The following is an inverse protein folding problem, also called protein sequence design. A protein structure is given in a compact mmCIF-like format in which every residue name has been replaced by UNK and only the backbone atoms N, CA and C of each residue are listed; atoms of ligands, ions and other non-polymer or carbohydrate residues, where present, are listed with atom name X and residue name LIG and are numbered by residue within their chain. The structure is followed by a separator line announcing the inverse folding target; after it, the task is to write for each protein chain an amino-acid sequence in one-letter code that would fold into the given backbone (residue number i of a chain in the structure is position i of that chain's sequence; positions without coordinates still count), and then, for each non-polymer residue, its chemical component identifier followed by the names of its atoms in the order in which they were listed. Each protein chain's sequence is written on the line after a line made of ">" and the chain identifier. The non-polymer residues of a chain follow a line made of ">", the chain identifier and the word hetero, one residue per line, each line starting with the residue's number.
data_IF_463258099585
#
_entry.id   IF_463258099585
#
_cell.length_a   1.000
_cell.length_b   1.000
_cell.length_c   1.000
_cell.angle_alpha   90.00
_cell.angle_beta   90.00
_cell.angle_gamma   90.00
#
_symmetry.space_group_name_H-M   'P 1'
#
loop_
_entity.id
_entity.type
_entity.pdbx_description
1 polymer ?
#
# COMPACT_ATOMS: atom_id res chain seq x y z
N UNK A 1 -11.22 34.74 -9.81
CA UNK A 1 -10.33 34.21 -8.68
C UNK A 1 -9.28 33.12 -9.08
N UNK A 2 -9.48 32.55 -10.34
CA UNK A 2 -8.45 31.28 -10.68
C UNK A 2 -6.74 31.73 -10.57
N UNK A 3 -7.07 33.17 -11.35
CA UNK A 3 -5.80 34.18 -11.83
C UNK A 3 -4.92 34.31 -10.21
N UNK A 4 -5.48 34.40 -9.07
CA UNK A 4 -4.91 34.59 -7.78
C UNK A 4 -4.63 33.41 -7.21
N UNK A 5 -4.71 32.59 -7.52
CA UNK A 5 -4.14 31.33 -6.93
C UNK A 5 -2.82 30.79 -7.46
N UNK A 6 -2.87 31.33 -8.58
CA UNK A 6 -1.55 31.40 -9.52
C UNK A 6 -0.41 31.97 -9.40
N UNK A 7 -0.46 33.07 -8.81
CA UNK A 7 0.36 34.48 -8.35
C UNK A 7 0.67 34.03 -7.20
N UNK A 8 0.24 33.27 -6.14
CA UNK A 8 0.87 32.97 -5.54
C UNK A 8 1.18 31.57 -4.78
N UNK A 9 1.52 30.90 -6.13
CA UNK A 9 2.19 30.01 -6.36
C UNK A 9 3.85 30.19 -6.59
N UNK A 10 4.02 31.30 -7.08
CA UNK A 10 5.56 31.71 -7.61
C UNK A 10 6.44 32.45 -6.88
N UNK A 11 5.65 32.65 -5.71
CA UNK A 11 6.62 33.48 -4.60
C UNK A 11 7.32 32.87 -3.23
N UNK A 12 7.41 31.40 -3.71
CA UNK A 12 7.71 30.92 -2.42
C UNK A 12 9.10 30.34 -3.00
N UNK A 13 10.19 31.36 -2.89
CA UNK A 13 11.54 30.98 -2.79
C UNK A 13 12.09 30.53 -1.35
N UNK A 14 11.85 29.10 -1.42
CA UNK A 14 12.89 28.31 -0.22
C UNK A 14 13.92 28.59 0.42
N UNK A 15 14.74 29.43 0.70
CA UNK A 15 15.96 29.16 1.42
C UNK A 15 15.45 28.49 2.53
N UNK A 16 15.98 27.47 2.95
CA UNK A 16 15.83 26.58 4.20
C UNK A 16 15.27 25.37 4.17
N UNK A 17 15.72 24.21 4.72
CA UNK A 17 15.55 23.27 5.09
C UNK A 17 13.90 23.00 5.75
N UNK A 18 12.57 22.57 4.59
CA UNK A 18 11.36 22.56 4.96
C UNK A 18 11.38 20.97 5.71
N UNK A 19 11.19 21.09 6.88
CA UNK A 19 10.41 20.27 6.99
C UNK A 19 9.19 19.91 6.73
N UNK A 20 8.72 18.46 6.78
CA UNK A 20 7.59 17.62 5.59
C UNK A 20 6.12 18.39 6.40
N UNK A 21 5.73 19.88 5.94
CA UNK A 21 4.66 19.58 6.72
C UNK A 21 2.92 18.71 6.31
N UNK A 22 2.98 17.78 7.09
CA UNK A 22 1.90 17.12 7.19
C UNK A 22 0.65 17.95 7.42
N UNK A 23 -0.19 18.36 7.05
CA UNK A 23 -1.08 19.20 7.28
C UNK A 23 -2.73 17.92 7.38
N UNK A 24 -2.64 17.21 8.07
CA UNK A 24 -3.64 16.61 8.37
C UNK A 24 -4.04 16.48 9.78
N UNK A 25 -5.60 17.40 9.20
CA UNK A 25 -5.77 17.73 10.84
C UNK A 25 -6.34 16.23 11.56
N UNK A 26 -6.14 16.32 12.39
CA UNK A 26 -6.50 15.14 13.37
C UNK A 26 -7.99 15.27 13.20
N UNK A 27 -8.98 14.99 12.76
CA UNK A 27 -10.00 15.11 12.97
C UNK A 27 -11.12 14.10 12.54
N UNK A 28 -11.80 13.00 13.32
CA UNK A 28 -12.75 11.66 12.71
C UNK A 28 -13.43 11.85 11.56
N UNK A 29 -13.34 12.96 10.90
CA UNK A 29 -14.65 12.66 9.70
C UNK A 29 -14.13 12.04 8.69
N UNK A 30 -14.52 10.85 8.23
CA UNK A 30 -14.26 10.28 6.56
C UNK A 30 -14.22 11.56 5.62
N UNK A 31 -12.82 11.28 4.33
CA UNK A 31 -13.27 11.90 3.22
C UNK A 31 -12.16 13.50 2.94
N UNK A 32 -11.85 13.64 4.16
CA UNK A 32 -10.97 14.54 3.87
C UNK A 32 -9.62 14.24 3.28
N UNK A 33 -9.28 15.43 1.98
CA UNK A 33 -8.31 15.61 1.19
C UNK A 33 -7.24 15.59 1.93
N UNK A 34 -6.14 14.78 2.07
CA UNK A 34 -4.71 15.25 2.17
C UNK A 34 -3.44 15.94 1.19
N UNK A 35 -2.92 17.13 1.75
CA UNK A 35 -1.91 17.82 1.15
C UNK A 35 -0.65 17.48 1.40
N UNK A 36 -0.06 16.47 0.93
CA UNK A 36 1.81 16.42 1.52
C UNK A 36 2.62 17.26 0.62
N UNK A 37 3.42 17.78 1.32
CA UNK A 37 4.33 18.81 0.35
C UNK A 37 5.31 18.20 0.85
N UNK A 38 6.77 17.61 0.10
CA UNK A 38 7.69 16.85 0.75
C UNK A 38 8.94 17.53 0.07
N UNK A 39 10.06 17.34 0.36
CA UNK A 39 11.61 18.04 -0.25
C UNK A 39 12.39 16.85 -0.18
N UNK A 40 12.62 15.87 -1.39
CA UNK A 40 13.46 15.07 -0.83
C UNK A 40 14.75 15.59 -1.33
N UNK A 41 15.67 15.54 -0.57
CA UNK A 41 17.27 15.60 -0.95
C UNK A 41 17.65 14.27 -2.11
N UNK A 42 18.59 14.44 -3.34
CA UNK A 42 18.87 13.40 -3.59
C UNK A 42 20.36 12.86 -3.38
N UNK A 43 20.22 12.99 -2.24
CA UNK A 43 21.25 12.71 -1.09
C UNK A 43 21.35 10.60 -1.24
N UNK A 44 22.49 10.14 -1.22
CA UNK A 44 22.54 8.74 -1.49
C UNK A 44 21.76 8.02 -0.17
N UNK A 45 21.04 8.52 0.45
CA UNK A 45 20.07 7.57 1.36
C UNK A 45 19.04 6.65 0.92
N UNK A 46 18.53 7.31 -0.45
CA UNK A 46 18.01 6.06 -1.05
C UNK A 46 18.45 4.78 -1.75
N UNK A 47 19.86 5.02 -2.16
CA UNK A 47 20.84 4.01 -3.01
C UNK A 47 21.49 3.10 -1.47
N UNK A 48 21.81 3.45 -0.61
CA UNK A 48 21.89 2.28 0.43
C UNK A 48 21.17 1.18 0.69
N UNK A 49 22.07 0.19 -0.07
CA UNK A 49 21.34 -1.28 0.16
C UNK A 49 21.99 -1.52 1.59
N UNK A 50 21.99 -0.70 2.36
CA UNK A 50 22.19 -0.99 4.06
C UNK A 50 21.78 -2.12 4.69
N UNK A 51 22.09 -2.88 6.12
CA UNK A 51 21.06 -3.70 7.15
C UNK A 51 19.84 -3.47 7.29
N UNK A 52 19.19 -2.09 6.66
CA UNK A 52 18.19 -1.30 7.34
C UNK A 52 17.21 -1.18 6.49
N UNK A 53 17.33 -1.57 4.99
CA UNK A 53 17.01 -1.21 3.75
C UNK A 53 16.85 -2.44 3.66
N UNK A 54 15.59 -3.22 2.72
CA UNK A 54 15.32 -4.53 1.79
C UNK A 54 14.63 -4.00 0.61
N UNK A 55 14.56 -4.05 -0.79
CA UNK A 55 13.88 -4.16 -1.74
C UNK A 55 13.40 -5.00 -2.11
N UNK A 56 12.36 -5.51 -3.03
CA UNK A 56 11.68 -6.48 -3.49
C UNK A 56 11.32 -5.96 -4.85
N UNK A 57 11.96 -6.05 -5.88
CA UNK A 57 11.46 -5.51 -6.95
C UNK A 57 9.75 -6.36 -8.08
N UNK A 58 9.72 -6.47 -8.34
CA UNK A 58 8.45 -7.08 -9.32
C UNK A 58 9.19 -8.37 -9.72
N UNK A 59 10.54 -8.49 -10.22
CA UNK A 59 11.42 -9.83 -10.41
C UNK A 59 11.73 -10.51 -9.23
N UNK A 60 11.79 -10.17 -8.34
CA UNK A 60 12.24 -10.81 -6.76
C UNK A 60 10.98 -11.47 -6.22
N UNK A 61 9.72 -10.57 -6.75
CA UNK A 61 8.25 -11.16 -6.09
C UNK A 61 7.83 -12.05 -6.95
N UNK A 62 8.47 -12.06 -8.15
CA UNK A 62 7.70 -13.16 -9.40
C UNK A 62 8.72 -14.69 -8.92
N UNK A 63 10.05 -14.18 -9.04
CA UNK A 63 10.72 -15.34 -8.54
C UNK A 63 10.47 -16.21 -6.97
N UNK A 64 10.15 -15.39 -6.37
CA UNK A 64 9.84 -15.70 -5.00
C UNK A 64 8.46 -16.67 -4.93
N UNK A 65 7.53 -16.56 -6.27
CA UNK A 65 6.38 -16.94 -5.68
C UNK A 65 5.31 -16.44 -4.73
N UNK A 66 5.88 -15.36 -4.46
CA UNK A 66 4.88 -14.75 -3.18
C UNK A 66 3.75 -14.24 -3.98
N UNK A 67 2.41 -14.40 -2.79
CA UNK A 67 1.18 -13.84 -3.37
C UNK A 67 0.85 -12.62 -2.40
N UNK A 68 1.32 -12.56 -1.40
CA UNK A 68 0.94 -11.28 -0.20
C UNK A 68 2.28 -11.14 0.46
N UNK A 69 2.11 -9.48 1.08
CA UNK A 69 3.62 -8.82 1.27
C UNK A 69 4.47 -9.78 2.72
N UNK A 70 3.06 -10.60 3.82
CA UNK A 70 3.71 -11.60 4.49
C UNK A 70 4.77 -12.80 3.56
N UNK A 71 4.15 -13.38 2.57
CA UNK A 71 5.38 -14.12 1.69
C UNK A 71 6.64 -13.75 1.70
N UNK A 72 6.40 -12.23 1.50
CA UNK A 72 7.94 -11.90 1.10
C UNK A 72 8.73 -11.04 2.72
N UNK A 73 8.08 -10.88 3.43
CA UNK A 73 8.42 -10.06 4.83
C UNK A 73 8.83 -11.07 6.05
N UNK A 74 8.05 -12.41 5.73
CA UNK A 74 8.88 -13.65 6.61
C UNK A 74 10.44 -14.39 6.33
N UNK A 75 10.84 -13.19 5.16
CA UNK A 75 12.19 -14.14 4.44
C UNK A 75 13.26 -12.79 4.71
N UNK A 76 12.85 -11.71 5.88
CA UNK A 76 13.50 -10.47 6.32
C UNK A 76 13.83 -10.91 7.15
N UNK A 77 15.54 -10.75 7.56
CA UNK A 77 15.86 -10.76 9.18
C UNK A 77 15.59 -9.94 9.62
N UNK A 78 15.32 -9.95 11.23
CA UNK A 78 14.95 -9.31 11.94
C UNK A 78 13.36 -8.68 11.85
N UNK A 79 12.28 -8.94 11.10
CA UNK A 79 11.23 -8.76 11.13
C UNK A 79 10.47 -10.12 11.78
N UNK A 80 9.77 -10.46 12.70
CA UNK A 80 8.66 -11.02 12.92
C UNK A 80 7.27 -10.53 12.63
N UNK A 81 6.38 -11.82 12.41
CA UNK A 81 4.95 -11.68 12.05
C UNK A 81 4.11 -12.51 12.46
N UNK A 82 2.77 -12.04 12.61
CA UNK A 82 1.49 -12.90 12.73
C UNK A 82 1.06 -13.12 11.80
N UNK A 83 0.30 -14.12 11.48
CA UNK A 83 -1.05 -14.21 10.91
C UNK A 83 -1.98 -15.36 11.49
N UNK A 84 -3.41 -15.09 11.38
CA UNK A 84 -4.48 -15.80 12.48
C UNK A 84 -4.94 -16.85 11.63
N UNK A 85 -4.72 -17.01 10.35
CA UNK A 85 -4.81 -18.38 9.51
C UNK A 85 -4.46 -18.23 8.09
N UNK A 86 -5.25 -18.33 7.10
CA UNK A 86 -4.70 -18.31 5.54
C UNK A 86 -4.27 -16.84 4.78
N UNK A 87 -3.71 -16.96 3.49
CA UNK A 87 -4.01 -15.99 3.06
C UNK A 87 -4.94 -15.12 3.30
N UNK A 88 -4.92 -13.63 2.96
CA UNK A 88 -6.10 -12.71 3.30
C UNK A 88 -6.36 -12.59 4.51
N UNK A 89 -6.46 -13.49 6.02
CA UNK A 89 -6.91 -13.26 7.12
C UNK A 89 -5.78 -12.16 7.66
N UNK A 90 -6.41 -11.52 8.84
CA UNK A 90 -5.83 -10.77 9.59
C UNK A 90 -4.10 -10.69 9.71
N UNK A 91 -3.14 -9.96 9.70
CA UNK A 91 -1.55 -10.37 9.51
C UNK A 91 -0.89 -8.60 10.32
N UNK A 92 -0.34 -9.24 11.24
CA UNK A 92 0.58 -7.93 11.53
C UNK A 92 2.29 -8.39 11.51
N UNK A 93 3.04 -7.27 11.48
CA UNK A 93 4.28 -7.28 11.10
C UNK A 93 4.90 -6.67 12.31
N UNK A 94 6.29 -7.46 12.91
CA UNK A 94 6.98 -6.46 14.26
C UNK A 94 8.43 -6.49 13.92
N UNK A 95 9.00 -5.21 13.69
CA UNK A 95 10.37 -4.92 13.12
C UNK A 95 10.90 -4.30 14.41
N UNK A 96 12.36 -5.64 14.77
CA UNK A 96 13.07 -5.34 15.59
C UNK A 96 12.56 -5.44 16.98
N UNK A 97 11.14 -6.19 17.15
CA UNK A 97 10.49 -6.18 18.33
C UNK A 97 9.67 -4.91 18.56
N UNK A 98 9.49 -4.24 17.74
CA UNK A 98 8.54 -3.35 18.02
C UNK A 98 7.01 -3.52 17.58
N UNK A 99 5.93 -3.27 18.07
CA UNK A 99 4.51 -3.19 17.91
C UNK A 99 4.27 -3.45 16.53
N UNK A 100 3.72 -4.13 16.02
CA UNK A 100 2.28 -3.74 14.78
C UNK A 100 2.63 -2.54 14.42
N UNK A 101 1.39 -1.52 15.42
CA UNK A 101 0.91 -0.44 15.22
C UNK A 101 2.37 0.64 15.22
N UNK A 102 3.77 0.29 15.48
CA UNK A 102 5.03 0.67 14.90
C UNK A 102 5.26 0.82 13.90
N UNK A 103 4.65 -0.25 13.03
CA UNK A 103 5.31 0.27 11.44
C UNK A 103 4.22 0.89 10.43
N UNK A 104 5.14 1.79 10.15
CA UNK A 104 4.19 2.50 8.93
C UNK A 104 3.86 2.31 7.60
N UNK A 105 2.68 2.17 7.08
CA UNK A 105 2.73 1.82 5.94
C UNK A 105 2.48 2.86 4.87
N UNK A 106 3.13 3.02 3.60
CA UNK A 106 2.78 3.83 2.73
C UNK A 106 2.60 3.61 1.30
N UNK A 107 1.63 4.32 0.44
CA UNK A 107 1.47 4.04 -1.08
C UNK A 107 2.36 4.72 -1.48
N UNK A 108 3.13 4.68 -2.61
CA UNK A 108 4.11 5.34 -3.29
C UNK A 108 4.63 6.33 -2.56
N UNK A 109 5.07 6.30 -1.12
CA UNK A 109 5.16 7.28 -0.22
C UNK A 109 4.54 8.03 0.54
N UNK A 110 3.39 7.46 0.34
CA UNK A 110 2.29 8.47 1.34
C UNK A 110 1.54 7.31 2.35
N UNK A 111 1.26 8.00 3.16
CA UNK A 111 0.83 7.16 4.20
C UNK A 111 -0.69 6.69 4.24
N UNK A 112 -0.87 5.21 4.46
CA UNK A 112 -2.36 4.52 4.47
C UNK A 112 -2.41 3.61 5.46
N UNK A 113 -1.87 3.73 6.54
CA UNK A 113 -2.21 2.87 7.68
C UNK A 113 -3.99 3.32 8.27
N UNK A 114 -4.63 2.32 8.55
CA UNK A 114 -5.80 2.43 8.95
C UNK A 114 -5.96 3.64 9.68
N UNK A 115 -6.81 4.19 10.06
CA UNK A 115 -7.11 5.30 10.93
C UNK A 115 -8.22 5.36 11.99
N UNK A 116 -8.72 4.38 11.28
CA UNK A 116 -10.37 3.39 11.63
C UNK A 116 -9.82 2.21 12.78
N UNK A 117 -8.53 1.48 13.40
CA UNK A 117 -8.35 0.69 13.64
C UNK A 117 -7.35 1.15 14.74
N UNK A 118 -7.58 -0.08 15.82
CA UNK A 118 -7.10 0.18 17.12
C UNK A 118 -5.41 0.80 16.50
N UNK A 119 -4.91 2.58 16.96
CA UNK A 119 -3.44 2.50 17.40
C UNK A 119 -2.93 2.68 15.74
N UNK A 120 -3.92 3.11 15.00
CA UNK A 120 -3.67 3.21 13.54
C UNK A 120 -2.96 2.01 12.85
N UNK A 121 -3.09 0.58 13.38
CA UNK A 121 -3.11 -0.73 12.79
C UNK A 121 -3.36 -1.35 11.15
N UNK A 122 -2.24 -2.32 10.22
CA UNK A 122 -2.46 -1.95 8.92
C UNK A 122 -2.26 -3.42 9.68
N UNK A 123 -3.70 -3.99 8.42
CA UNK A 123 -3.87 -5.29 8.52
C UNK A 123 -2.71 -5.83 7.30
N UNK A 124 -1.42 -6.52 6.96
CA UNK A 124 -0.80 -6.93 5.74
C UNK A 124 -1.30 -8.08 5.68
N UNK A 125 -2.24 -8.97 5.82
CA UNK A 125 -2.97 -10.09 5.30
C UNK A 125 -3.87 -9.99 4.50
N UNK A 126 -3.72 -8.41 4.07
CA UNK A 126 -4.94 -7.92 2.86
C UNK A 126 -4.00 -7.56 1.88
N UNK A 127 -2.97 -7.59 1.31
CA UNK A 127 -1.50 -7.01 1.22
C UNK A 127 -1.39 -8.03 -0.41
N UNK A 128 -2.10 -7.97 -1.33
CA UNK A 128 -1.90 -8.91 -2.37
C UNK A 128 -0.88 -8.36 -3.29
N UNK A 129 0.08 -8.77 -3.50
CA UNK A 129 1.57 -8.40 -4.26
C UNK A 129 1.07 -8.05 -6.33
N UNK A 130 0.32 -8.96 -6.59
CA UNK A 130 0.30 -8.63 -7.86
C UNK A 130 0.39 -7.20 -8.85
N UNK A 131 -0.34 -6.36 -8.24
CA UNK A 131 -0.56 -4.83 -8.68
C UNK A 131 0.90 -4.47 -8.36
N UNK A 132 1.20 -4.64 -7.34
CA UNK A 132 2.45 -3.58 -7.15
C UNK A 132 3.83 -3.95 -7.80
N UNK A 133 4.35 -2.75 -8.22
CA UNK A 133 6.05 -2.95 -8.76
C UNK A 133 7.36 -3.26 -7.89
N UNK A 134 6.92 -2.39 -6.88
CA UNK A 134 8.59 -2.81 -5.82
C UNK A 134 8.03 -2.83 -4.44
N UNK A 135 8.54 -3.34 -3.47
CA UNK A 135 8.12 -3.25 -1.90
C UNK A 135 9.45 -2.67 -1.46
N UNK A 136 9.50 -1.75 -0.22
CA UNK A 136 10.38 -1.08 0.35
C UNK A 136 10.18 -1.11 1.46
N UNK A 137 11.36 -2.28 2.19
CA UNK A 137 11.32 -2.50 3.83
C UNK A 137 12.24 -1.64 4.47
N UNK A 138 12.08 -0.96 5.73
CA UNK A 138 12.91 0.32 5.59
C UNK A 138 12.74 -0.27 7.65
N UNK A 139 13.98 -0.68 8.18
CA UNK A 139 13.83 -1.46 9.22
C UNK A 139 14.54 -0.48 10.25
N UNK A 140 13.79 -0.59 11.19
CA UNK A 140 14.23 0.31 12.70
C UNK A 140 13.68 1.58 12.13
N UNK A 141 14.25 2.64 13.65
CA UNK A 141 13.64 3.56 13.54
C UNK A 141 14.03 4.73 11.99
N UNK A 142 12.64 5.35 11.34
CA UNK A 142 12.52 6.26 10.43
C UNK A 142 12.08 7.20 10.47
N UNK A 143 11.57 7.84 11.55
CA UNK A 143 10.76 8.96 12.38
C UNK A 143 11.65 10.12 11.76
N UNK A 144 12.58 10.35 11.69
CA UNK A 144 13.68 11.44 11.15
C UNK A 144 13.23 11.62 9.34
N UNK A 145 12.71 10.16 8.48
CA UNK A 145 12.54 10.82 7.24
C UNK A 145 10.83 10.59 7.34
N UNK A 146 10.09 9.70 7.90
CA UNK A 146 8.98 9.25 7.52
C UNK A 146 7.88 10.15 8.47
N UNK A 147 8.25 10.13 9.45
CA UNK A 147 7.21 11.03 10.76
C UNK A 147 6.90 9.90 11.83
N UNK A 148 6.83 9.93 12.83
CA UNK A 148 6.77 9.50 14.16
C UNK A 148 6.40 8.21 14.14
N UNK A 149 5.19 8.15 13.23
CA UNK A 149 4.55 6.81 13.10
C UNK A 149 5.31 5.40 12.81
N UNK A 150 6.53 5.79 11.92
CA UNK A 150 7.73 4.91 11.65
C UNK A 150 8.75 4.49 12.81
N UNK A 151 8.53 3.82 13.73
CA UNK A 151 9.40 3.70 15.35
C UNK A 151 10.25 2.26 14.73
N UNK A 152 9.34 1.58 14.54
CA UNK A 152 9.99 0.27 14.30
C UNK A 152 9.92 0.13 12.89
N UNK A 153 9.96 0.85 12.11
CA UNK A 153 9.77 0.99 10.32
C UNK A 153 8.90 1.39 9.46
N UNK A 154 9.50 1.28 8.44
CA UNK A 154 8.15 1.15 7.45
C UNK A 154 7.98 0.51 5.91
N UNK A 155 6.64 0.07 5.86
CA UNK A 155 6.66 -1.12 4.78
C UNK A 155 6.25 0.56 2.67
N UNK A 156 6.73 0.32 2.20
CA UNK A 156 6.01 0.71 1.12
C UNK A 156 6.05 0.65 0.36
N UNK A 157 5.05 1.05 -0.64
CA UNK A 157 4.33 -0.19 -1.75
C UNK A 157 4.49 1.13 -2.87
N UNK A 158 5.70 0.67 -3.84
CA UNK A 158 5.23 1.22 -5.11
C UNK A 158 4.47 0.70 -5.90
N UNK A 159 3.87 1.65 -6.99
CA UNK A 159 2.73 1.14 -7.57
C UNK A 159 2.94 1.66 -9.38
N UNK A 160 4.02 2.54 -9.48
CA UNK A 160 4.69 3.03 -10.41
C UNK A 160 4.32 2.25 -12.01
N UNK A 161 4.28 3.07 -12.77
CA UNK A 161 4.20 2.62 -14.10
C UNK A 161 5.16 1.52 -14.89
N UNK A 162 4.32 0.05 -14.91
CA UNK A 162 5.40 -0.97 -15.44
C UNK A 162 5.30 -0.66 -17.18
N UNK A 163 5.95 -0.74 -17.61
CA UNK A 163 6.14 -0.95 -19.51
C UNK A 163 6.11 -1.45 -19.83
N UNK A 164 6.40 -3.09 -19.61
CA UNK A 164 5.53 -4.45 -19.83
C UNK A 164 4.21 -4.39 -19.71
N UNK A 165 4.26 -5.24 -21.09
CA UNK A 165 2.14 -6.00 -21.13
C UNK A 165 2.48 -7.27 -21.01
N UNK A 166 1.80 -7.99 -20.08
CA UNK A 166 1.97 -8.91 -19.06
C UNK A 166 0.29 -9.42 -18.78
N UNK A 167 0.21 -10.48 -19.13
CA UNK A 167 -0.80 -11.44 -18.38
C UNK A 167 -0.25 -13.00 -17.15
N UNK A 168 -1.04 -12.84 -16.63
CA UNK A 168 -0.78 -14.41 -16.15
C UNK A 168 -2.14 -14.99 -15.16
N UNK A 169 -2.29 -16.28 -15.52
CA UNK A 169 -3.17 -16.82 -14.70
C UNK A 169 -2.53 -17.86 -13.73
N UNK A 170 -2.71 -17.73 -12.83
CA UNK A 170 -1.96 -19.47 -11.81
C UNK A 170 -2.72 -19.61 -10.96
N UNK A 171 -3.07 -21.14 -11.15
CA UNK A 171 -3.84 -22.21 -10.50
C UNK A 171 -3.50 -22.89 -10.39
N UNK A 172 -2.88 -23.29 -8.44
CA UNK A 172 -2.09 -23.99 -8.12
C UNK A 172 -2.88 -25.84 -7.47
N UNK A 173 -4.28 -25.65 -7.26
CA UNK A 173 -5.09 -26.28 -7.13
C UNK A 173 -6.68 -25.82 -7.53
N UNK A 174 -8.24 -27.06 -7.07
CA UNK A 174 -8.84 -26.07 -7.45
C UNK A 174 -9.59 -25.20 -6.56
N UNK A 175 -8.58 -24.59 -5.71
CA UNK A 175 -8.73 -23.93 -4.16
C UNK A 175 -8.22 -22.63 -4.27
N UNK A 176 -7.14 -22.89 -5.23
CA UNK A 176 -6.31 -21.69 -5.37
C UNK A 176 -6.35 -21.18 -6.56
N UNK A 177 -6.63 -19.87 -6.66
CA UNK A 177 -6.44 -19.45 -8.25
C UNK A 177 -6.24 -17.65 -7.96
N UNK A 178 -5.18 -17.29 -8.80
CA UNK A 178 -4.93 -15.95 -8.99
C UNK A 178 -4.32 -15.65 -10.81
N UNK A 179 -5.17 -14.31 -11.15
CA UNK A 179 -5.01 -13.80 -12.31
C UNK A 179 -4.64 -12.14 -12.47
N UNK A 180 -3.82 -11.88 -13.30
CA UNK A 180 -3.62 -10.14 -12.73
C UNK A 180 -3.03 -9.70 -14.27
N UNK A 181 -3.19 -8.74 -14.80
CA UNK A 181 -3.10 -8.27 -15.59
C UNK A 181 -2.77 -6.92 -15.69
N UNK A 182 -1.51 -6.16 -16.85
CA UNK A 182 -0.54 -4.89 -16.54
C UNK A 182 -0.92 -4.49 -18.31
N UNK A 183 -0.76 -3.49 -18.61
CA UNK A 183 -0.82 -2.87 -19.75
C UNK A 183 -0.72 -1.53 -19.80
N UNK A 184 0.15 -0.83 -20.75
CA UNK A 184 0.61 0.58 -20.54
C UNK A 184 0.74 0.72 -22.31
N UNK A 185 0.08 1.78 -21.93
CA UNK A 185 0.02 2.75 -23.69
C UNK A 185 0.52 3.92 -23.38
N UNK A 186 1.55 4.51 -24.41
CA UNK A 186 2.18 6.36 -24.21
C UNK A 186 1.25 6.24 -25.65
N UNK A 187 0.72 7.69 -25.42
CA UNK A 187 -0.34 8.66 -26.19
C UNK A 187 0.52 9.38 -26.97
N UNK A 188 0.35 9.56 -27.95
CA UNK A 188 0.86 10.73 -28.95
C UNK A 188 0.77 12.16 -28.60
N UNK A 189 0.22 12.42 -27.49
CA UNK A 189 0.28 13.46 -26.01
C UNK A 189 1.56 13.35 -25.56
N UNK A 190 2.23 12.12 -25.30
CA UNK A 190 2.69 12.55 -24.19
C UNK A 190 2.39 12.02 -22.78
N UNK A 191 1.09 11.41 -22.82
CA UNK A 191 0.63 10.91 -21.53
C UNK A 191 1.11 9.06 -21.62
N UNK A 192 1.93 8.96 -20.93
CA UNK A 192 2.10 7.23 -20.04
C UNK A 192 0.53 6.86 -18.93
N UNK A 193 0.14 5.78 -19.59
CA UNK A 193 -1.20 5.21 -19.14
C UNK A 193 -1.01 3.74 -18.90
N UNK A 194 -1.03 3.77 -17.59
CA UNK A 194 -0.76 2.18 -16.93
C UNK A 194 -2.24 1.92 -15.81
N UNK A 195 -2.41 0.41 -16.60
CA UNK A 195 -3.84 -0.42 -15.85
C UNK A 195 -3.26 -1.30 -16.04
N UNK A 196 -3.41 -1.99 -13.94
CA UNK A 196 -3.29 -2.96 -13.59
C UNK A 196 -4.40 -3.46 -12.85
N UNK A 197 -4.58 -5.11 -12.74
CA UNK A 197 -5.87 -5.68 -12.17
C UNK A 197 -5.18 -6.65 -11.64
N UNK A 198 -5.74 -7.37 -10.67
CA UNK A 198 -5.59 -8.85 -9.79
C UNK A 198 -6.56 -9.39 -9.37
N UNK A 199 -7.01 -10.57 -9.79
CA UNK A 199 -8.23 -11.03 -8.79
C UNK A 199 -7.52 -11.96 -8.01
N UNK A 200 -7.60 -12.85 -7.22
CA UNK A 200 -7.45 -13.78 -6.12
C UNK A 200 -8.28 -14.62 -5.70
N UNK A 201 -8.15 -15.87 -5.68
CA UNK A 201 -8.94 -16.79 -4.96
C UNK A 201 -8.44 -17.62 -4.03
N UNK A 202 -8.45 -18.01 -2.89
CA UNK A 202 -7.86 -19.28 -2.08
C UNK A 202 -8.24 -19.82 -0.84
N UNK A 203 -8.81 -20.74 -1.00
CA UNK A 203 -9.94 -21.50 0.06
C UNK A 203 -8.81 -22.66 0.54
N UNK A 204 -9.06 -22.79 1.99
CA UNK A 204 -8.16 -23.92 2.46
C UNK A 204 -8.67 -24.39 3.64
N UNK A 205 -8.70 -25.66 4.20
CA UNK A 205 -9.01 -26.19 5.28
C UNK A 205 -9.04 -25.12 6.37
N UNK A 206 -10.21 -24.92 7.49
CA UNK A 206 -10.28 -23.87 8.32
C UNK A 206 -9.05 -24.23 9.79
N UNK A 207 -8.43 -23.61 10.21
CA UNK A 207 -7.47 -23.79 11.05
C UNK A 207 -7.66 -24.23 12.44
N UNK A 208 -9.31 -24.66 12.58
CA UNK A 208 -9.61 -25.09 13.74
C UNK A 208 -9.99 -26.47 13.56
N UNK A 209 -9.77 -27.13 14.66
CA UNK A 209 -9.35 -28.84 14.42
C UNK A 209 -10.82 -29.58 14.13
N UNK A 210 -12.37 -28.80 14.65
CA UNK A 210 -13.15 -29.38 14.35
C UNK A 210 -14.73 -29.65 13.86
N UNK A 211 -14.26 -28.87 12.56
CA UNK A 211 -14.96 -28.72 11.05
C UNK A 211 -13.97 -29.14 10.07
N UNK A 212 -14.71 -29.76 9.10
CA UNK A 212 -14.25 -30.17 7.50
C UNK A 212 -14.70 -28.52 7.14
N UNK A 213 -15.15 -27.67 7.36
CA UNK A 213 -14.52 -26.11 6.97
C UNK A 213 -13.63 -25.58 6.25
N UNK A 214 -14.20 -25.30 5.23
CA UNK A 214 -13.29 -24.53 4.45
C UNK A 214 -13.30 -22.34 4.72
N UNK A 215 -12.22 -21.78 4.76
CA UNK A 215 -12.31 -20.72 5.01
C UNK A 215 -11.76 -20.24 3.94
N UNK A 216 -12.46 -18.80 3.26
CA UNK A 216 -12.29 -18.44 1.91
C UNK A 216 -11.41 -17.02 1.61
N UNK A 217 -10.92 -16.87 1.15
CA UNK A 217 -10.33 -15.83 0.41
C UNK A 217 -10.79 -15.10 -0.65
N UNK A 218 -10.94 -13.96 -0.73
CA UNK A 218 -11.29 -13.28 -2.21
C UNK A 218 -10.92 -11.72 -2.16
N UNK A 219 -10.00 -11.41 -3.34
CA UNK A 219 -8.94 -10.48 -3.11
C UNK A 219 -8.92 -9.75 -5.09
N UNK A 220 -9.76 -8.38 -5.23
CA UNK A 220 -9.54 -8.01 -6.02
C UNK A 220 -8.89 -6.57 -6.01
N UNK A 221 -8.32 -5.80 -6.90
CA UNK A 221 -7.00 -5.11 -7.35
C UNK A 221 -7.12 -3.88 -8.81
N UNK A 222 -6.99 -3.05 -8.98
CA UNK A 222 -7.04 -2.36 -9.44
C UNK A 222 -6.09 -1.58 -9.43
N UNK A 223 -5.30 -0.95 -10.34
CA UNK A 223 -4.26 0.27 -9.95
C UNK A 223 -4.42 0.82 -11.80
N UNK A 224 -4.63 2.22 -11.79
CA UNK A 224 -4.24 3.30 -12.50
C UNK A 224 -2.97 4.32 -12.28
N UNK A 225 -2.40 4.04 -13.08
CA UNK A 225 -1.25 5.39 -13.08
C UNK A 225 -1.55 6.06 -14.32
N UNK A 226 -0.98 7.37 -14.28
CA UNK A 226 -1.04 8.14 -15.32
C UNK A 226 -0.24 8.93 -15.16
N UNK A 227 0.81 9.76 -15.89
CA UNK A 227 2.07 10.76 -16.26
C UNK A 227 1.98 11.35 -17.25
N UNK A 228 2.74 12.10 -16.88
CA UNK A 228 2.80 13.06 -18.22
C UNK A 228 4.31 14.09 -18.12
N UNK A 229 4.98 14.46 -18.63
CA UNK A 229 5.97 14.97 -18.60
C UNK A 229 5.39 16.03 -19.30
N UNK A 230 5.67 17.51 -18.08
CA UNK A 230 5.20 18.95 -18.65
C UNK A 230 6.54 19.86 -18.79
N UNK A 231 7.55 19.51 -18.85
CA UNK A 231 9.19 20.23 -19.21
C UNK A 231 9.75 19.02 -19.07
N UNK A 232 11.21 19.02 -19.70
CA UNK A 232 12.30 17.93 -18.72
C UNK A 232 12.69 17.67 -17.30
N UNK A 233 12.47 18.86 -16.65
CA UNK A 233 12.56 18.59 -15.12
C UNK A 233 11.25 18.70 -14.29
N UNK A 234 9.89 18.60 -14.82
CA UNK A 234 8.35 18.62 -14.56
C UNK A 234 8.14 17.85 -14.89
N UNK A 235 7.55 16.92 -13.88
CA UNK A 235 6.52 15.44 -13.98
C UNK A 235 5.27 15.93 -13.46
N UNK A 236 3.78 15.50 -13.96
CA UNK A 236 2.57 15.75 -13.25
C UNK A 236 2.25 13.64 -13.39
N UNK A 237 2.01 13.56 -12.23
CA UNK A 237 1.34 12.12 -11.90
C UNK A 237 0.18 12.72 -11.15
N UNK A 238 -0.44 10.68 -11.86
CA UNK A 238 -1.79 10.40 -10.98
C UNK A 238 -1.38 9.01 -10.28
N UNK A 239 -2.31 8.45 -9.53
CA UNK A 239 -2.68 6.94 -9.27
C UNK A 239 -3.61 6.83 -8.34
N UNK A 240 -4.39 5.89 -9.36
CA UNK A 240 -5.79 5.55 -8.36
C UNK A 240 -5.32 4.18 -8.02
N UNK A 241 -5.55 3.54 -6.99
CA UNK A 241 -5.47 2.32 -6.30
C UNK A 241 -6.72 1.63 -5.59
N UNK A 242 -7.44 0.74 -5.67
CA UNK A 242 -8.33 0.29 -5.20
C UNK A 242 -8.12 -1.52 -4.36
N UNK A 243 -8.28 -1.93 -3.97
CA UNK A 243 -8.61 -3.27 -3.23
C UNK A 243 -9.73 -3.60 -2.41
N UNK A 244 -10.35 -4.70 -3.13
CA UNK A 244 -11.45 -5.17 -2.18
C UNK A 244 -10.93 -6.22 -1.63
N UNK A 245 -10.86 -6.87 -0.57
CA UNK A 245 -10.64 -8.38 0.64
C UNK A 245 -11.53 -8.91 1.06
N UNK A 246 -12.19 -9.52 0.48
CA UNK A 246 -13.11 -11.00 1.59
C UNK A 246 -12.58 -11.94 2.10
N UNK A 247 -12.61 -11.81 3.44
CA UNK A 247 -12.15 -13.06 4.15
C UNK A 247 -12.68 -14.14 4.95
N UNK A 248 -12.89 -14.88 5.00
CA UNK A 248 -13.92 -16.00 6.30
C UNK A 248 -12.46 -16.63 6.89
N UNK A 249 -13.32 -16.47 8.38
CA UNK A 249 -12.03 -17.24 9.08
C UNK A 249 -13.65 -17.51 10.48
N UNK A 250 -12.94 -17.96 11.60
CA UNK A 250 -13.85 -18.67 12.48
C UNK A 250 -13.53 -17.75 13.98
N UNK A 251 -14.89 -17.31 14.47
CA UNK A 251 -15.29 -16.02 15.97
C UNK A 251 -14.98 -17.53 16.58
N UNK A 252 -14.30 -16.58 17.96
CA UNK A 252 -13.73 -17.88 19.12
C UNK A 252 -13.51 -19.18 19.29
N UNK A 253 -13.84 -19.92 20.68
CA UNK A 253 -13.20 -20.82 20.90
C UNK A 253 -14.29 -21.78 21.41
N UNK A 254 -15.22 -21.39 21.17
CA UNK A 254 -16.01 -22.25 21.72
C UNK A 254 -18.11 -22.39 20.87
N UNK A 255 -17.55 -21.76 19.67
CA UNK A 255 -18.61 -22.31 18.47
C UNK A 255 -18.24 -21.92 17.16
N UNK A 256 -19.23 -22.81 16.42
CA UNK A 256 -18.62 -22.64 15.00
C UNK A 256 -19.43 -21.83 14.33
N UNK A 257 -19.05 -20.34 14.52
CA UNK A 257 -19.58 -19.13 14.31
C UNK A 257 -18.48 -18.82 12.88
N UNK A 258 -18.86 -19.12 11.76
CA UNK A 258 -18.14 -18.35 10.51
C UNK A 258 -18.14 -16.90 10.52
N UNK A 259 -17.29 -16.19 10.47
CA UNK A 259 -17.31 -14.90 10.38
C UNK A 259 -16.47 -14.37 9.17
N UNK A 260 -17.19 -13.18 8.36
CA UNK A 260 -17.32 -12.55 7.14
C UNK A 260 -16.16 -11.56 7.31
N UNK A 261 -15.01 -10.88 6.99
CA UNK A 261 -13.95 -9.69 6.61
C UNK A 261 -14.87 -8.94 5.60
N UNK A 262 -14.97 -8.19 5.16
CA UNK A 262 -15.47 -7.12 3.90
C UNK A 262 -14.72 -6.10 3.85
N UNK A 263 -13.13 -6.12 3.64
CA UNK A 263 -12.64 -4.99 3.32
C UNK A 263 -12.42 -4.19 2.11
N UNK A 264 -12.65 -2.85 2.02
CA UNK A 264 -12.64 -1.97 0.88
C UNK A 264 -11.71 -0.73 1.46
N UNK A 265 -10.39 -0.36 0.04
CA UNK A 265 -9.24 0.29 0.39
C UNK A 265 -9.64 1.14 -1.17
N UNK A 266 -9.85 2.28 -0.91
CA UNK A 266 -9.52 3.37 -2.13
C UNK A 266 -8.29 4.42 -1.93
N UNK A 267 -7.50 4.53 -2.65
CA UNK A 267 -6.59 5.65 -2.44
C UNK A 267 -6.77 6.02 -3.91
N UNK A 268 -6.97 8.21 -4.03
CA UNK A 268 -6.12 8.91 -5.11
C UNK A 268 -5.20 9.55 -5.10
N UNK A 269 -4.08 9.85 -5.83
CA UNK A 269 -2.76 10.75 -5.48
C UNK A 269 -2.97 11.35 -7.09
N UNK A 270 -2.98 12.68 -6.33
CA UNK A 270 -2.61 13.76 -7.62
C UNK A 270 -1.27 14.56 -7.39
N UNK A 271 -0.34 14.87 -8.43
CA UNK A 271 0.71 16.58 -8.33
C UNK A 271 1.26 16.04 -9.12
N UNK A 272 2.35 17.41 -8.81
CA UNK A 272 3.75 17.32 -9.36
C UNK A 272 5.02 17.20 -8.80
N UNK A 273 6.07 16.60 -9.71
CA UNK A 273 7.49 16.08 -8.94
C UNK A 273 7.99 17.04 -10.21
N UNK A 274 8.98 18.00 -9.45
CA UNK A 274 10.08 18.86 -10.23
C UNK A 274 11.73 17.73 -9.69
N UNK A 275 12.55 17.65 -10.82
CA UNK A 275 13.60 17.14 -10.92
C UNK A 275 14.97 18.36 -10.75
N UNK A 276 15.37 18.72 -9.66
CA UNK A 276 16.52 20.00 -10.12
C UNK A 276 17.62 18.91 -9.69
N UNK A 277 18.90 20.17 -10.30
CA UNK A 277 20.51 19.40 -9.95
C UNK A 277 20.69 18.47 -9.41
N UNK A 278 20.54 19.02 -7.75
CA UNK A 278 20.41 18.45 -6.23
C UNK A 278 19.28 18.26 -5.31
N UNK A 279 18.27 18.34 -6.02
CA UNK A 279 16.39 17.96 -5.11
C UNK A 279 15.84 17.45 -6.31
N UNK A 280 14.97 16.55 -5.47
CA UNK A 280 13.79 16.11 -6.05
C UNK A 280 12.31 17.08 -5.28
N UNK A 281 11.90 18.02 -5.88
CA UNK A 281 10.58 18.58 -5.34
C UNK A 281 9.50 17.73 -5.74
N UNK A 282 8.30 17.53 -4.84
CA UNK A 282 6.88 16.85 -4.73
C UNK A 282 5.94 17.35 -4.18
N UNK A 283 4.79 17.98 -4.56
CA UNK A 283 3.96 18.09 -4.23
C UNK A 283 2.38 17.15 -4.61
N UNK A 284 2.17 16.83 -3.74
CA UNK A 284 1.31 15.78 -4.21
C UNK A 284 -0.15 16.25 -3.07
N UNK A 285 -1.30 16.22 -3.75
CA UNK A 285 -2.72 15.63 -3.38
C UNK A 285 -3.03 14.41 -3.40
N UNK A 286 -3.86 14.30 -1.73
CA UNK A 286 -3.63 12.36 -1.45
C UNK A 286 -5.22 12.64 -0.92
N UNK A 287 -5.93 11.04 -1.11
CA UNK A 287 -6.98 11.32 -0.39
C UNK A 287 -7.45 9.15 -0.56
N UNK A 288 -7.23 8.90 0.84
CA UNK A 288 -7.82 7.65 0.86
C UNK A 288 -8.86 7.52 2.31
N UNK A 289 -9.18 6.27 1.65
CA UNK A 289 -10.56 5.48 2.87
C UNK A 289 -10.66 4.04 2.46
N UNK A 290 -10.95 3.90 3.74
CA UNK A 290 -11.29 2.33 4.52
C UNK A 290 -12.88 1.95 4.83
N UNK A 291 -13.10 0.99 4.02
CA UNK A 291 -14.85 0.71 4.46
C UNK A 291 -14.26 -0.63 4.96
N UNK A 292 -14.60 -0.85 5.90
CA UNK A 292 -14.65 -2.36 6.63
C UNK A 292 -15.53 -3.08 7.72
N UNK A 293 -16.18 -4.08 7.24
CA UNK A 293 -17.30 -4.75 7.84
C UNK A 293 -17.10 -5.83 8.20
N UNK A 294 -17.97 -6.32 8.99
CA UNK A 294 -17.78 -7.65 9.79
C UNK A 294 -19.19 -8.31 9.70
N UNK A 295 -19.18 -9.41 9.25
CA UNK A 295 -20.34 -10.52 9.56
C UNK A 295 -20.44 -11.43 10.41
N UNK A 296 -20.93 -11.62 10.89
CA UNK A 296 -20.93 -12.68 12.25
C UNK A 296 -22.33 -13.91 11.86
N UNK A 297 -22.23 -14.94 11.03
CA UNK A 297 -23.46 -16.11 10.64
C UNK A 297 -24.26 -15.15 9.56
N UNK A 298 -23.49 -14.16 8.74
CA UNK A 298 -23.82 -13.54 7.60
C UNK A 298 -24.88 -12.22 7.97
N UNK A 299 -25.09 -11.95 9.50
CA UNK A 299 -25.75 -10.65 9.90
C UNK A 299 -24.21 -9.65 10.18
N UNK A 300 -24.79 -8.78 9.44
CA UNK A 300 -23.88 -7.55 9.59
C UNK A 300 -23.35 -6.85 11.79
N UNK A 301 -22.36 -7.04 12.07
CA UNK A 301 -22.08 -6.24 12.87
C UNK A 301 -22.08 -4.91 12.77
N UNK A 302 -22.59 -3.90 14.18
CA UNK A 302 -22.41 -2.91 14.33
C UNK A 302 -21.74 -2.08 14.83
N UNK A 303 -20.49 -2.19 14.22
CA UNK A 303 -19.42 -1.27 15.14
C UNK A 303 -19.09 0.02 14.18
#
# INVERSE_FOLDING_TARGET
>A
MLKFFFRLLLYFTFTSSVQALEVCSWNNQKGIPCITISKTSNSSIYNSQGINKKIFTKQDIIKTGASTTVDLIKKVSGIDYYQTGQKGQQAGIFMRGSESNHTLVLLNGIAINDQSATNGLHDFGQDFVQTVQQIEVYKGSNGAHFGPDAIGGAVNFVTDIDYSNSYSINGFNYDNKSADYNNTKITDSGWHLNIKGAANHSKTDSSKAKGHEYDGTKNYQVNLNAKKWLSDDLKFKNTFYYRDTKSEYDSSDTKEESVTSDNKMYAFQTGIERKMKNSLDNIMLHYHNYDRKYYVQGKKDKY
#
